data_IF_739284738340
#
_entry.id   IF_739284738340
#
_cell.length_a   1.000
_cell.length_b   1.000
_cell.length_c   1.000
_cell.angle_alpha   90.00
_cell.angle_beta   90.00
_cell.angle_gamma   90.00
#
_symmetry.space_group_name_H-M   'P 1'
#
loop_
_entity.id
_entity.type
_entity.pdbx_description
1 polymer ?
#
# COMPACT_ATOMS: atom_id res chain seq x y z
N UNK A 1 -0.22 32.09 2.44
CA UNK A 1 -0.78 31.30 3.11
C UNK A 1 -0.15 29.64 2.68
N UNK A 2 -0.55 28.97 3.00
CA UNK A 2 -0.39 27.27 2.59
C UNK A 2 -0.57 27.17 1.10
N UNK A 3 -1.15 27.66 0.84
CA UNK A 3 -1.17 27.36 -0.94
C UNK A 3 -0.36 28.20 -1.84
N UNK A 4 0.28 28.96 -1.39
CA UNK A 4 1.53 29.49 -1.68
C UNK A 4 2.86 28.97 -1.60
N UNK A 5 3.13 28.43 -0.61
CA UNK A 5 3.97 27.13 0.07
C UNK A 5 3.74 25.66 -1.11
N UNK A 6 2.64 25.68 -1.26
CA UNK A 6 2.67 24.34 -2.12
C UNK A 6 2.32 24.66 -3.47
N UNK A 7 2.43 26.05 -3.97
CA UNK A 7 3.01 26.65 -5.80
C UNK A 7 4.15 27.02 -5.61
N UNK A 8 4.74 27.31 -4.95
CA UNK A 8 6.67 27.61 -4.79
C UNK A 8 7.54 26.33 -4.34
N UNK A 9 6.70 25.15 -3.71
CA UNK A 9 7.76 23.85 -4.02
C UNK A 9 7.50 23.26 -5.04
N UNK A 10 6.67 24.16 -6.50
CA UNK A 10 6.15 23.74 -7.83
C UNK A 10 7.11 22.65 -8.51
N UNK A 11 5.65 21.57 -7.70
CA UNK A 11 5.24 20.46 -8.15
C UNK A 11 6.08 19.49 -8.51
N UNK A 12 7.79 19.78 -8.54
CA UNK A 12 8.79 18.19 -8.97
C UNK A 12 9.73 18.13 -7.78
N UNK A 13 10.07 18.72 -7.10
CA UNK A 13 11.24 17.99 -6.01
C UNK A 13 10.59 17.38 -5.19
N UNK A 14 11.24 16.09 -5.19
CA UNK A 14 10.67 14.64 -4.29
C UNK A 14 11.87 14.27 -3.78
N UNK A 15 11.79 13.82 -2.45
CA UNK A 15 12.66 13.41 -1.82
C UNK A 15 12.51 12.15 -1.52
N UNK A 16 13.36 11.01 -1.52
CA UNK A 16 13.79 9.76 -0.95
C UNK A 16 14.73 9.42 -0.04
N UNK A 17 14.44 8.12 0.93
CA UNK A 17 15.14 7.90 1.80
C UNK A 17 15.10 5.96 1.89
N UNK A 18 16.32 5.79 1.86
CA UNK A 18 16.05 3.73 2.29
C UNK A 18 15.65 3.43 3.63
N UNK A 19 15.12 2.00 3.66
CA UNK A 19 15.23 1.65 4.49
C UNK A 19 15.36 -0.37 4.37
N UNK A 20 16.44 -0.68 4.91
CA UNK A 20 16.35 -2.44 5.16
C UNK A 20 15.65 -2.92 5.75
N UNK A 21 14.30 -3.54 5.33
CA UNK A 21 13.41 -4.54 6.12
C UNK A 21 13.98 -6.57 5.92
N UNK A 22 13.81 -6.85 6.63
CA UNK A 22 13.64 -8.44 6.73
C UNK A 22 13.17 -8.92 5.50
N UNK A 23 12.43 -8.30 4.56
CA UNK A 23 12.05 -8.56 3.13
C UNK A 23 12.45 -7.78 2.27
N UNK A 24 13.67 -7.21 2.33
CA UNK A 24 14.39 -6.54 1.11
C UNK A 24 14.41 -5.05 1.70
N UNK A 25 15.34 -4.73 0.98
CA UNK A 25 15.30 -3.11 0.63
C UNK A 25 13.83 -2.09 0.42
N UNK A 26 13.77 -1.16 0.93
CA UNK A 26 12.01 -0.70 0.69
C UNK A 26 12.71 0.92 0.66
N UNK A 27 12.42 1.50 -0.51
CA UNK A 27 12.04 2.77 -0.86
C UNK A 27 10.88 3.82 -0.42
N UNK A 28 11.44 4.57 0.13
CA UNK A 28 10.51 5.94 0.74
C UNK A 28 10.36 6.95 0.09
N UNK A 29 9.50 7.68 -0.33
CA UNK A 29 9.34 9.31 -0.98
C UNK A 29 8.18 9.81 -0.03
N UNK A 30 8.46 10.83 -0.70
CA UNK A 30 7.95 12.39 0.34
C UNK A 30 7.98 13.74 -0.62
N UNK A 31 6.81 14.55 -0.43
CA UNK A 31 6.53 15.90 -1.24
C UNK A 31 7.63 17.06 -0.29
N UNK A 32 8.35 16.15 0.75
CA UNK A 32 8.89 17.51 2.04
C UNK A 32 7.75 17.12 3.22
N UNK A 33 6.67 16.72 3.05
CA UNK A 33 5.77 16.96 4.51
C UNK A 33 4.92 15.60 4.61
N UNK A 34 4.60 15.21 3.34
CA UNK A 34 4.12 13.45 3.94
C UNK A 34 4.23 12.91 2.93
N UNK A 35 4.37 11.35 3.58
CA UNK A 35 4.59 9.86 2.50
C UNK A 35 3.95 10.04 1.31
N UNK A 36 4.25 9.64 0.26
CA UNK A 36 3.73 9.88 -1.17
C UNK A 36 3.89 8.15 -1.93
N UNK A 37 5.24 7.98 -1.12
CA UNK A 37 5.45 6.47 -1.41
C UNK A 37 6.46 5.69 -0.83
N UNK A 38 6.12 3.91 -1.02
CA UNK A 38 7.06 3.09 -0.20
C UNK A 38 6.73 2.22 -0.50
N UNK A 39 7.87 1.39 -1.48
CA UNK A 39 7.94 0.34 -2.47
C UNK A 39 8.81 -0.44 -1.75
N UNK A 40 9.03 -1.86 -1.90
CA UNK A 40 9.88 -2.67 -2.12
C UNK A 40 10.88 -2.63 -3.27
N UNK A 41 12.17 -2.66 -3.28
CA UNK A 41 13.02 -2.15 -4.26
C UNK A 41 11.94 -3.47 -5.70
N UNK A 42 12.32 -3.26 -7.21
CA UNK A 42 12.00 -4.04 -7.50
C UNK A 42 10.84 -4.47 -8.02
N UNK A 43 9.93 -3.62 -6.80
CA UNK A 43 8.04 -4.11 -6.83
C UNK A 43 7.49 -3.64 -7.96
N UNK A 44 6.26 -4.37 -9.00
CA UNK A 44 5.76 -4.09 -9.84
C UNK A 44 4.81 -2.56 -9.29
N UNK A 45 4.99 -1.86 -10.36
CA UNK A 45 5.20 0.00 -10.51
C UNK A 45 5.76 -0.21 -9.13
N UNK A 46 6.75 -0.14 -9.25
CA UNK A 46 8.23 1.13 -8.13
C UNK A 46 7.70 2.13 -8.77
N UNK A 47 7.74 3.39 -7.74
CA UNK A 47 8.15 4.78 -8.03
C UNK A 47 7.18 5.47 -9.55
N UNK A 48 6.00 4.94 -9.53
CA UNK A 48 4.84 5.14 -10.60
C UNK A 48 4.68 6.84 -10.27
N UNK A 49 4.58 6.77 -9.09
CA UNK A 49 4.58 8.80 -8.81
C UNK A 49 6.00 9.47 -8.74
N UNK A 50 7.08 8.90 -8.65
CA UNK A 50 8.41 9.39 -8.19
C UNK A 50 8.62 10.18 -9.28
N UNK A 51 8.82 11.40 -9.45
CA UNK A 51 9.99 12.06 -10.78
C UNK A 51 10.81 12.00 -10.53
N UNK A 52 11.50 13.00 -12.04
CA UNK A 52 12.99 12.50 -12.33
C UNK A 52 13.99 12.43 -11.41
N UNK A 53 13.13 14.08 -10.66
CA UNK A 53 14.39 14.84 -9.87
C UNK A 53 13.89 14.93 -8.53
N UNK A 54 14.74 14.09 -7.71
CA UNK A 54 14.67 13.91 -6.12
C UNK A 54 16.01 14.15 -5.48
N UNK A 55 16.38 14.35 -4.02
CA UNK A 55 17.15 14.35 -3.49
C UNK A 55 16.57 13.41 -2.10
N UNK A 56 18.01 13.02 -2.07
CA UNK A 56 17.78 11.67 -0.62
C UNK A 56 18.49 12.88 0.50
N UNK A 57 17.41 12.93 1.14
CA UNK A 57 17.81 13.55 2.73
C UNK A 57 16.38 12.90 3.90
N UNK A 58 16.77 13.28 4.67
CA UNK A 58 16.29 12.39 6.36
C UNK A 58 15.73 13.77 6.40
N UNK A 59 14.07 13.04 6.47
CA UNK A 59 12.84 13.80 7.01
C UNK A 59 11.87 13.62 7.99
N UNK A 60 11.68 14.78 8.53
CA UNK A 60 10.56 14.07 9.93
C UNK A 60 9.49 13.28 9.75
N UNK A 61 9.19 13.17 8.62
CA UNK A 61 8.05 12.17 7.97
C UNK A 61 8.98 10.56 7.42
N UNK A 62 10.43 10.56 7.06
CA UNK A 62 10.63 9.61 6.78
C UNK A 62 11.43 8.65 8.19
N UNK A 63 11.57 9.59 9.19
CA UNK A 63 11.88 9.18 10.64
C UNK A 63 10.27 8.19 11.09
N UNK A 64 9.70 9.10 11.10
CA UNK A 64 8.44 8.41 11.84
C UNK A 64 8.00 7.04 10.85
N UNK A 65 7.99 7.41 9.86
CA UNK A 65 7.91 6.10 8.75
C UNK A 65 8.46 4.46 9.23
N UNK A 66 10.06 5.13 9.54
CA UNK A 66 11.14 4.36 10.02
C UNK A 66 10.91 3.50 11.09
N UNK A 67 10.61 4.44 12.06
CA UNK A 67 9.43 3.87 13.56
C UNK A 67 8.53 2.85 13.56
N UNK A 68 7.28 3.33 12.33
CA UNK A 68 6.53 2.44 12.07
C UNK A 68 6.78 1.15 11.47
N UNK A 69 7.66 1.26 10.48
CA UNK A 69 8.30 0.10 10.05
C UNK A 69 9.27 -1.04 10.66
N UNK A 70 10.07 -0.19 11.98
CA UNK A 70 10.39 -1.19 13.08
C UNK A 70 9.69 -1.76 14.28
N UNK A 71 8.72 -1.19 13.99
CA UNK A 71 7.26 -1.83 15.18
C UNK A 71 6.44 -2.80 14.21
N UNK A 72 6.47 -2.41 13.20
CA UNK A 72 5.89 -3.52 12.24
C UNK A 72 6.47 -4.96 12.15
N UNK A 73 7.75 -4.53 11.61
CA UNK A 73 8.63 -5.37 11.39
C UNK A 73 9.28 -6.58 12.71
N UNK A 74 8.77 -6.31 13.68
CA UNK A 74 9.35 -6.53 14.95
C UNK A 74 8.15 -7.67 15.93
N UNK A 75 7.07 -7.42 14.75
CA UNK A 75 5.43 -7.88 14.97
C UNK A 75 4.79 -7.28 15.85
N UNK A 76 4.87 -5.85 16.00
CA UNK A 76 3.49 -5.15 16.57
C UNK A 76 3.22 -4.71 16.27
N UNK A 77 1.53 -3.97 16.29
CA UNK A 77 0.76 -3.26 15.60
C UNK A 77 0.89 -2.13 16.04
N UNK A 78 1.62 -1.04 15.03
CA UNK A 78 1.49 0.35 15.26
C UNK A 78 0.31 0.75 15.56
N UNK A 79 0.21 2.37 15.95
CA UNK A 79 -0.62 2.73 16.57
C UNK A 79 -0.98 3.86 16.10
N UNK A 80 -0.31 4.51 15.27
CA UNK A 80 0.04 5.96 14.52
C UNK A 80 -0.09 5.46 12.63
N UNK A 81 -0.23 6.35 12.26
CA UNK A 81 -0.01 6.36 10.15
C UNK A 81 0.54 8.01 10.35
N UNK A 82 1.53 7.62 9.57
CA UNK A 82 2.71 8.28 9.34
C UNK A 82 1.62 9.62 8.33
N UNK A 83 1.98 10.85 8.05
CA UNK A 83 0.86 11.42 7.74
C UNK A 83 1.18 11.41 5.81
N UNK A 84 0.08 10.77 4.85
CA UNK A 84 0.26 9.97 3.50
C UNK A 84 -0.43 11.44 2.88
N UNK A 85 -0.03 11.84 1.76
CA UNK A 85 -0.48 12.67 0.89
C UNK A 85 -0.36 11.55 -0.80
N UNK A 86 -1.78 11.43 -1.09
CA UNK A 86 -1.95 10.43 -2.11
C UNK A 86 -2.96 11.14 -3.04
N UNK A 87 -2.26 11.09 -4.51
CA UNK A 87 -2.68 11.74 -6.00
C UNK A 87 -3.50 10.38 -6.34
N UNK A 88 -4.68 10.49 -6.94
CA UNK A 88 -5.05 9.52 -7.85
C UNK A 88 -6.48 9.94 -8.50
N UNK A 89 -7.38 8.94 -8.94
CA UNK A 89 -8.51 9.20 -8.98
C UNK A 89 -9.65 8.60 -8.00
N UNK A 90 -10.96 9.48 -7.89
CA UNK A 90 -11.74 9.18 -6.63
C UNK A 90 -11.68 7.29 -6.72
N UNK A 91 -11.69 6.94 -7.89
CA UNK A 91 -11.76 5.39 -7.56
C UNK A 91 -10.72 4.56 -6.82
N UNK A 92 -9.74 5.04 -7.32
CA UNK A 92 -8.30 4.46 -6.60
C UNK A 92 -8.37 5.14 -5.07
N UNK A 93 -8.72 5.91 -4.72
CA UNK A 93 -9.08 6.38 -3.10
C UNK A 93 -9.79 5.98 -2.35
N UNK A 94 -11.26 5.77 -3.06
CA UNK A 94 -11.98 5.19 -2.35
C UNK A 94 -11.73 3.53 -1.90
N UNK A 95 -11.02 2.77 -3.05
CA UNK A 95 -10.43 1.73 -2.33
C UNK A 95 -9.10 1.57 -1.56
N UNK A 96 -8.24 2.49 -1.50
CA UNK A 96 -7.28 2.73 -1.00
C UNK A 96 -7.85 2.92 1.01
N UNK A 97 -8.75 3.57 0.91
CA UNK A 97 -9.82 3.87 2.19
C UNK A 97 -10.29 2.78 2.88
N UNK A 98 -10.54 1.80 1.73
CA UNK A 98 -11.45 0.45 2.22
C UNK A 98 -9.82 -0.04 2.64
N UNK A 99 -9.05 -0.10 1.68
CA UNK A 99 -7.87 -0.59 2.05
C UNK A 99 -7.07 -0.58 4.04
N UNK A 100 -6.99 0.97 4.51
CA UNK A 100 -6.87 1.40 5.74
C UNK A 100 -7.22 0.71 6.75
N UNK A 101 -9.13 0.64 6.25
CA UNK A 101 -9.63 0.18 7.18
C UNK A 101 -9.70 -1.13 7.56
N UNK A 102 -8.61 -2.54 6.96
CA UNK A 102 -8.51 -3.77 7.06
C UNK A 102 -7.77 -4.09 8.34
N UNK A 103 -8.01 -4.51 9.12
CA UNK A 103 -7.89 -4.43 10.28
C UNK A 103 -6.53 -5.51 10.43
N UNK A 104 -5.67 -5.24 11.40
CA UNK A 104 -4.23 -5.85 11.09
C UNK A 104 -4.55 -7.59 11.61
N UNK A 105 -3.31 -8.59 10.70
CA UNK A 105 -4.00 -9.63 11.10
C UNK A 105 -5.25 -10.64 10.01
N UNK A 106 -5.80 -9.44 9.39
CA UNK A 106 -7.41 -9.91 9.01
C UNK A 106 -7.24 -9.59 7.40
N UNK A 107 -7.82 -10.43 6.60
CA UNK A 107 -7.91 -10.55 5.46
C UNK A 107 -9.62 -9.83 4.74
N UNK A 108 -9.65 -9.18 3.54
CA UNK A 108 -10.77 -8.73 2.70
C UNK A 108 -10.56 -9.71 1.11
N UNK A 109 -11.55 -10.23 1.23
CA UNK A 109 -11.42 -10.51 -0.45
C UNK A 109 -11.39 -9.49 -2.01
N UNK A 110 -11.33 -9.41 -2.62
CA UNK A 110 -11.57 -8.09 -4.38
C UNK A 110 -13.15 -7.77 -3.98
N UNK A 111 -13.80 -9.34 -3.87
CA UNK A 111 -15.45 -8.95 -4.50
C UNK A 111 -15.98 -8.41 -3.03
N UNK A 112 -15.08 -8.86 -1.86
CA UNK A 112 -16.02 -7.81 -0.25
C UNK A 112 -15.63 -6.26 -0.80
N UNK A 113 -14.04 -6.15 -1.07
CA UNK A 113 -14.45 -4.42 -1.49
C UNK A 113 -15.42 -4.14 -2.51
N UNK A 114 -15.37 -4.72 -3.56
CA UNK A 114 -16.30 -4.20 -4.69
C UNK A 114 -17.74 -4.32 -4.28
N UNK A 115 -18.24 -4.96 -3.04
CA UNK A 115 -19.56 -4.89 -2.65
C UNK A 115 -19.62 -3.58 -1.69
N UNK A 116 -18.57 -3.40 -1.00
CA UNK A 116 -18.77 -2.56 0.01
C UNK A 116 -18.83 -1.03 -1.26
N UNK A 117 -17.94 -1.01 -2.31
CA UNK A 117 -18.00 0.23 -3.21
C UNK A 117 -19.12 0.71 -4.18
N UNK A 118 -19.99 -0.76 -4.46
CA UNK A 118 -20.90 -0.80 -4.68
C UNK A 118 -21.99 -0.17 -4.39
N UNK A 119 -22.46 0.00 -2.67
CA UNK A 119 -23.20 -0.19 -1.86
C UNK A 119 -22.85 1.52 -1.36
N UNK A 120 -21.58 1.95 -1.49
CA UNK A 120 -21.43 3.15 -1.24
C UNK A 120 -21.79 4.39 -2.36
N UNK A 121 -21.77 3.59 -3.47
CA UNK A 121 -22.24 4.76 -4.94
C UNK A 121 -23.43 4.16 -5.66
N UNK A 122 -24.11 3.31 -4.12
CA UNK A 122 -25.64 3.06 -5.11
C UNK A 122 -25.70 2.35 -5.96
N UNK A 123 -24.65 1.48 -6.71
CA UNK A 123 -24.63 1.03 -7.68
C UNK A 123 -24.88 -0.79 -6.77
N UNK A 124 -25.59 -1.45 -8.42
CA UNK A 124 -25.67 -2.87 -7.55
C UNK A 124 -24.22 -3.68 -7.93
N UNK A 125 -23.53 -3.89 -8.66
CA UNK A 125 -22.19 -4.09 -8.42
C UNK A 125 -21.37 -3.26 -9.33
N UNK A 126 -19.80 -3.43 -8.77
CA UNK A 126 -18.39 -3.32 -9.56
C UNK A 126 -17.63 -4.02 -9.39
N UNK A 127 -16.80 -3.91 -10.94
CA UNK A 127 -15.91 -4.63 -11.16
C UNK A 127 -14.53 -4.93 -10.08
N UNK A 128 -14.46 -6.44 -9.94
CA UNK A 128 -13.57 -6.96 -9.50
C UNK A 128 -12.48 -6.92 -10.11
N UNK A 129 -12.04 -6.71 -10.98
CA UNK A 129 -11.09 -6.93 -12.19
C UNK A 129 -10.54 -5.09 -11.90
N UNK A 130 -11.26 -3.93 -11.67
CA UNK A 130 -11.39 -2.34 -11.06
C UNK A 130 -10.58 -2.67 -10.00
N UNK A 131 -11.21 -3.06 -9.21
CA UNK A 131 -10.59 -3.12 -7.33
C UNK A 131 -9.46 -3.59 -7.65
N UNK A 132 -9.00 -4.39 -8.25
CA UNK A 132 -7.54 -5.66 -8.35
C UNK A 132 -6.68 -4.64 -9.06
N UNK A 133 -6.56 -3.58 -9.85
CA UNK A 133 -6.04 -2.86 -10.52
C UNK A 133 -5.90 -1.54 -9.41
N UNK A 134 -6.76 -1.24 -8.73
CA UNK A 134 -6.52 0.16 -7.98
C UNK A 134 -5.88 -0.56 -6.64
N UNK A 135 -5.94 -1.55 -5.87
CA UNK A 135 -5.21 -2.15 -5.52
C UNK A 135 -3.96 -2.80 -5.62
N UNK A 136 -3.34 -2.79 -6.70
CA UNK A 136 -1.82 -3.11 -7.18
C UNK A 136 -1.25 -2.23 -6.98
N UNK A 137 -1.76 -1.08 -8.04
CA UNK A 137 -1.25 0.24 -7.75
C UNK A 137 -1.25 1.48 -6.86
N UNK A 138 -1.24 0.74 -5.60
CA UNK A 138 -1.11 1.10 -3.95
C UNK A 138 0.14 1.75 -4.10
N UNK A 139 0.77 2.95 -3.97
CA UNK A 139 2.14 3.65 -3.91
C UNK A 139 2.24 3.49 -3.10
N UNK A 140 1.82 3.12 -1.30
CA UNK A 140 2.46 2.67 0.26
C UNK A 140 1.95 1.58 0.34
N UNK A 141 2.97 0.50 -0.30
CA UNK A 141 2.70 -0.81 0.49
C UNK A 141 3.19 -0.75 1.88
N UNK A 142 2.43 -1.89 2.38
CA UNK A 142 2.10 -2.42 3.86
C UNK A 142 1.46 -1.51 5.01
N UNK A 143 1.48 -0.01 4.89
CA UNK A 143 1.24 1.14 5.63
C UNK A 143 -0.55 1.28 4.92
N UNK A 144 -0.70 1.12 3.34
CA UNK A 144 -1.70 1.18 2.78
C UNK A 144 -1.89 -0.30 2.44
N UNK A 145 -2.60 -1.79 3.61
CA UNK A 145 -2.58 -2.68 3.37
C UNK A 145 -2.57 -3.78 2.26
N UNK A 146 -2.84 -3.27 1.14
CA UNK A 146 -2.61 -4.49 0.10
C UNK A 146 -2.72 -5.91 0.03
N UNK A 147 -1.30 -5.94 1.12
CA UNK A 147 -1.46 -7.25 1.02
C UNK A 147 -2.40 -8.33 2.19
N UNK A 148 -3.33 -7.54 2.77
CA UNK A 148 -4.44 -8.21 3.54
C UNK A 148 -5.41 -8.19 2.17
N UNK A 149 -5.47 -7.99 1.33
CA UNK A 149 -6.61 -8.54 0.14
C UNK A 149 -6.36 -9.53 -0.57
N UNK A 150 -7.41 -10.84 -0.57
CA UNK A 150 -6.91 -11.87 -1.43
C UNK A 150 -8.03 -12.39 -2.16
N UNK A 151 -7.98 -13.11 -3.07
CA UNK A 151 -8.91 -13.73 -4.09
C UNK A 151 -10.13 -14.64 -3.51
N UNK A 152 -11.28 -14.94 -4.45
CA UNK A 152 -12.12 -15.49 -3.69
C UNK A 152 -11.58 -16.93 -2.70
N UNK A 153 -12.62 -17.13 -1.96
CA UNK A 153 -12.03 -18.58 -1.16
C UNK A 153 -11.10 -18.28 -0.51
N UNK A 154 -10.65 -17.60 -0.64
CA UNK A 154 -8.81 -17.31 0.22
C UNK A 154 -7.71 -17.43 -0.75
N UNK A 155 -8.18 -17.44 -1.94
CA UNK A 155 -6.82 -17.25 -2.56
C UNK A 155 -5.49 -16.49 -2.73
N UNK A 156 -4.45 -16.56 -2.57
CA UNK A 156 -3.29 -15.55 -2.51
C UNK A 156 -3.39 -15.29 -3.96
N UNK A 157 -3.24 -14.42 -4.43
CA UNK A 157 -3.18 -13.57 -5.87
C UNK A 157 -2.98 -12.56 -5.53
N UNK A 158 -2.03 -12.27 -6.14
CA UNK A 158 -1.76 -10.42 -7.16
C UNK A 158 -0.86 -9.74 -5.43
N UNK A 159 0.01 -9.39 -5.89
CA UNK A 159 0.62 -8.77 -4.93
C UNK A 159 2.11 -7.99 -5.30
N UNK A 160 2.03 -6.84 -5.77
CA UNK A 160 2.96 -5.93 -6.38
C UNK A 160 4.45 -6.68 -5.97
N UNK A 161 4.62 -6.78 -4.90
CA UNK A 161 5.70 -6.76 -4.22
C UNK A 161 5.88 -8.61 -4.26
N UNK A 162 4.91 -9.53 -4.68
CA UNK A 162 5.07 -10.45 -4.82
C UNK A 162 4.80 -11.77 -4.16
N UNK A 163 4.02 -13.00 -4.28
CA UNK A 163 3.92 -13.51 -3.57
C UNK A 163 4.56 -13.90 -1.91
N UNK A 164 5.85 -14.23 -2.18
CA UNK A 164 6.34 -14.41 -0.97
C UNK A 164 6.01 -13.80 -0.04
N UNK A 165 6.48 -11.92 -0.13
CA UNK A 165 6.38 -11.24 0.71
C UNK A 165 4.81 -10.66 1.35
N UNK A 166 4.29 -11.00 0.26
CA UNK A 166 2.58 -11.15 0.85
C UNK A 166 2.27 -12.27 1.96
N UNK A 167 2.57 -13.47 1.39
CA UNK A 167 2.33 -14.68 2.60
C UNK A 167 3.43 -14.16 3.84
N UNK A 168 4.56 -13.58 3.96
CA UNK A 168 5.03 -13.25 5.01
C UNK A 168 4.75 -12.40 5.71
N UNK A 169 4.27 -11.14 5.39
CA UNK A 169 3.50 -9.64 5.79
C UNK A 169 1.72 -10.54 6.72
N UNK A 170 1.62 -11.46 6.05
CA UNK A 170 0.43 -12.24 6.40
C UNK A 170 0.64 -13.03 7.96
N UNK A 171 1.79 -13.89 7.64
CA UNK A 171 2.48 -14.67 8.60
C UNK A 171 2.51 -13.69 10.02
N UNK A 172 3.94 -12.89 9.26
CA UNK A 172 3.88 -11.64 10.61
C UNK A 172 2.86 -11.14 11.19
N UNK A 173 1.75 -10.79 10.84
CA UNK A 173 0.36 -10.37 11.22
C UNK A 173 -0.41 -11.42 11.79
N UNK A 174 -0.04 -12.51 12.07
CA UNK A 174 -0.60 -13.71 12.92
C UNK A 174 -1.85 -13.88 12.11
N UNK A 175 -2.56 -13.28 10.97
CA UNK A 175 -3.27 -14.20 10.12
C UNK A 175 -3.59 -15.49 9.69
N UNK A 176 -4.90 -15.80 9.73
CA UNK A 176 -5.57 -17.32 9.60
C UNK A 176 -5.10 -18.28 8.31
N UNK A 177 -3.91 -18.47 8.22
CA UNK A 177 -3.06 -19.19 7.20
C UNK A 177 -3.46 -20.19 6.41
N UNK A 178 -4.41 -21.03 7.63
CA UNK A 178 -5.18 -21.90 7.37
C UNK A 178 -6.81 -21.90 6.10
N UNK A 179 -6.95 -20.65 6.27
CA UNK A 179 -8.14 -20.14 4.90
C UNK A 179 -7.57 -20.12 3.85
N UNK A 180 -6.08 -20.10 4.00
CA UNK A 180 -5.53 -19.38 2.61
C UNK A 180 -5.07 -20.39 1.84
N UNK A 181 -4.92 -20.14 0.25
CA UNK A 181 -4.13 -20.76 -0.24
C UNK A 181 -3.23 -20.27 -1.40
N UNK A 182 -2.45 -21.09 -2.23
CA UNK A 182 -1.59 -20.66 -3.04
C UNK A 182 -1.95 -21.39 -4.44
N UNK A 183 -2.55 -20.29 -5.36
CA UNK A 183 -2.98 -21.03 -6.52
C UNK A 183 -2.10 -21.34 -7.18
N UNK A 184 -2.60 -22.63 -8.05
CA UNK A 184 -1.79 -23.16 -8.75
C UNK A 184 -1.61 -22.51 -10.42
N UNK A 185 -0.08 -23.11 -10.97
CA UNK A 185 -0.13 -22.45 -12.29
C UNK A 185 -0.85 -22.05 -13.28
N UNK A 186 -1.49 -20.81 -13.35
CA UNK A 186 -2.39 -20.41 -14.92
C UNK A 186 -3.74 -19.33 -14.10
N UNK A 187 -3.41 -19.20 -12.84
CA UNK A 187 -4.75 -18.35 -12.18
C UNK A 187 -4.27 -17.18 -11.63
N UNK A 188 -3.25 -16.26 -13.18
CA UNK A 188 -2.67 -14.95 -13.04
C UNK A 188 -3.79 -14.50 -13.08
N UNK A 189 -4.61 -13.15 -12.25
CA UNK A 189 -4.91 -12.07 -12.54
C UNK A 189 -3.82 -10.92 -12.84
#
# INVERSE_FOLDING_TARGET
GLGDVYKRQGGNMQYISKYTSPLGAITLASNGEALTGLWFDGQKYFGANLSKEYKNVELPVFKQTKEWLNLYFNGQKPDFIPLLALQASEFRLAVWQILLEIPYGQTLSYGDISAVLAKQKGLKTMSAQAVGGAVGHNPISIIIPCHRVVGSNGNLTGYAGGLEKKIALLQLEGADMGALFTPKKGTAL
#
